data_IF_035977666912
#
_entry.id   IF_035977666912
#
_cell.length_a   1.000
_cell.length_b   1.000
_cell.length_c   1.000
_cell.angle_alpha   90.00
_cell.angle_beta   90.00
_cell.angle_gamma   90.00
#
_symmetry.space_group_name_H-M   'P 1'
#
loop_
_entity.id
_entity.type
_entity.pdbx_description
1 polymer ?
#
# COMPACT_ATOMS: atom_id res chain seq x y z
N UNK A 1 -9.63 2.13 25.21
CA UNK A 1 -9.30 0.99 23.61
C UNK A 1 -8.04 0.40 23.53
N UNK A 2 -7.42 -0.67 23.62
CA UNK A 2 -6.04 -0.66 23.12
C UNK A 2 -5.97 -0.11 21.43
N UNK A 3 -5.00 1.05 21.62
CA UNK A 3 -4.58 1.51 20.25
C UNK A 3 -3.59 0.72 19.12
N UNK A 4 -3.38 -0.14 20.18
CA UNK A 4 -2.72 -1.36 18.73
C UNK A 4 -3.69 -1.76 18.06
N UNK A 5 -5.25 -2.54 18.99
CA UNK A 5 -5.98 -3.31 18.04
C UNK A 5 -6.60 -2.11 17.15
N UNK A 6 -7.18 -1.05 17.28
CA UNK A 6 -7.81 -0.57 16.73
C UNK A 6 -6.87 0.08 15.32
N UNK A 7 -5.23 0.80 15.36
CA UNK A 7 -4.79 0.86 14.76
C UNK A 7 -4.22 -0.49 13.82
N UNK A 8 -4.37 -1.66 13.97
CA UNK A 8 -4.43 -2.69 13.23
C UNK A 8 -5.79 -2.90 12.48
N UNK A 9 -6.41 -2.61 12.86
CA UNK A 9 -7.88 -3.04 12.46
C UNK A 9 -8.23 -1.66 11.25
N UNK A 10 -7.96 -0.70 11.79
CA UNK A 10 -8.01 0.51 10.28
C UNK A 10 -6.69 0.03 9.42
N UNK A 11 -5.92 -0.04 9.32
CA UNK A 11 -5.05 -0.90 8.74
C UNK A 11 -5.44 -2.07 7.81
N UNK A 12 -6.46 -2.69 8.36
CA UNK A 12 -6.85 -4.03 7.22
C UNK A 12 -8.12 -3.78 6.54
N UNK A 13 -8.51 -2.91 7.76
CA UNK A 13 -10.09 -2.62 6.58
C UNK A 13 -9.80 -1.93 5.26
N UNK A 14 -8.73 -0.68 5.48
CA UNK A 14 -8.28 0.10 4.74
C UNK A 14 -7.77 -0.68 3.32
N UNK A 15 -7.22 -1.60 4.02
CA UNK A 15 -6.80 -2.82 2.77
C UNK A 15 -7.43 -3.60 1.66
N UNK A 16 -8.32 -3.87 2.76
CA UNK A 16 -8.97 -5.01 2.83
C UNK A 16 -10.01 -4.72 1.16
N UNK A 17 -10.10 -5.86 0.13
CA UNK A 17 -10.87 -5.37 -0.91
C UNK A 17 -12.32 -5.52 -1.09
N UNK A 18 -12.95 -5.52 0.36
CA UNK A 18 -13.87 -5.69 0.65
C UNK A 18 -14.74 -4.07 1.19
N UNK A 19 -15.32 -3.84 0.10
CA UNK A 19 -16.31 -2.33 0.33
C UNK A 19 -17.74 -2.90 0.69
N UNK A 20 -17.60 -2.54 1.77
CA UNK A 20 -19.00 -2.28 2.53
C UNK A 20 -19.35 -0.88 3.01
N UNK A 21 -20.59 -0.39 3.24
CA UNK A 21 -21.27 1.19 4.15
C UNK A 21 -20.49 0.89 5.42
N UNK A 22 -20.76 0.04 5.96
CA UNK A 22 -20.30 -0.38 7.56
C UNK A 22 -18.80 -0.12 7.55
N UNK A 23 -17.80 -0.86 6.36
CA UNK A 23 -16.57 -0.53 6.79
C UNK A 23 -16.07 1.18 6.51
N UNK A 24 -16.76 1.68 5.72
CA UNK A 24 -16.45 2.66 5.62
C UNK A 24 -16.89 3.48 6.42
N UNK A 25 -18.27 3.63 6.71
CA UNK A 25 -18.44 3.95 7.98
C UNK A 25 -17.24 3.96 9.79
N UNK A 26 -16.91 2.91 9.47
CA UNK A 26 -15.82 2.56 10.67
C UNK A 26 -14.59 3.15 10.62
N UNK A 27 -14.15 3.25 9.09
CA UNK A 27 -12.67 3.87 8.80
C UNK A 27 -13.04 5.35 8.95
N UNK A 28 -14.36 6.08 8.56
CA UNK A 28 -14.45 7.36 9.17
C UNK A 28 -14.26 8.45 10.53
N UNK A 29 -14.98 6.77 11.37
CA UNK A 29 -15.17 7.23 12.68
C UNK A 29 -13.57 6.56 12.96
N UNK A 30 -13.12 6.13 13.04
CA UNK A 30 -12.19 5.96 13.11
C UNK A 30 -10.94 7.54 12.76
N UNK A 31 -11.10 7.79 11.44
CA UNK A 31 -10.40 9.15 11.35
C UNK A 31 -10.70 10.39 11.84
N UNK A 32 -11.98 10.55 12.24
CA UNK A 32 -12.48 11.56 13.16
C UNK A 32 -12.68 11.51 14.61
N UNK A 33 -12.04 10.27 15.10
CA UNK A 33 -11.47 9.82 16.36
C UNK A 33 -10.38 10.81 16.98
N UNK A 34 -10.29 11.68 17.93
CA UNK A 34 -9.53 12.30 18.53
C UNK A 34 -8.41 11.68 19.32
N UNK A 35 -8.80 10.05 19.25
CA UNK A 35 -8.05 9.25 19.59
C UNK A 35 -6.93 8.62 18.87
N UNK A 36 -6.94 8.91 17.52
CA UNK A 36 -6.28 8.49 16.49
C UNK A 36 -4.52 8.86 16.41
N UNK A 37 -4.00 7.85 17.07
CA UNK A 37 -2.26 7.85 17.24
C UNK A 37 -1.72 7.84 15.67
N UNK A 38 -1.84 8.48 14.88
CA UNK A 38 -1.68 8.48 13.50
C UNK A 38 -0.14 8.09 13.12
N UNK A 39 1.01 8.87 13.93
CA UNK A 39 2.18 7.95 14.20
C UNK A 39 2.38 6.72 14.27
N UNK A 40 1.35 6.04 15.41
CA UNK A 40 1.64 4.58 15.30
C UNK A 40 0.76 3.96 14.55
N UNK A 41 0.08 4.32 13.90
CA UNK A 41 -0.45 3.83 11.83
C UNK A 41 0.58 3.87 11.45
N UNK A 42 1.34 5.31 11.11
CA UNK A 42 2.55 4.70 10.77
C UNK A 42 3.35 3.90 10.74
N UNK A 43 3.75 3.78 11.91
CA UNK A 43 4.71 2.64 12.63
C UNK A 43 4.19 1.17 11.83
N UNK A 44 3.24 0.98 12.80
CA UNK A 44 2.80 -0.38 12.31
C UNK A 44 2.55 -0.73 10.65
N UNK A 45 2.14 0.76 9.93
CA UNK A 45 2.39 0.51 8.24
C UNK A 45 3.63 -0.07 8.11
N UNK A 46 4.43 0.52 8.43
CA UNK A 46 5.99 0.67 8.00
C UNK A 46 6.58 -0.78 8.59
N UNK A 47 6.31 -1.22 9.68
CA UNK A 47 6.80 -2.20 10.74
C UNK A 47 6.60 -3.68 9.49
N UNK A 48 5.10 -3.45 9.16
CA UNK A 48 4.45 -4.75 8.00
C UNK A 48 4.69 -4.78 7.01
N UNK A 49 5.83 -3.39 6.59
CA UNK A 49 5.51 -3.03 5.11
C UNK A 49 4.67 -2.76 4.21
N UNK A 50 3.30 -2.55 4.89
CA UNK A 50 2.29 -1.83 3.93
C UNK A 50 1.69 -0.67 3.74
N UNK A 51 2.84 0.22 4.04
CA UNK A 51 2.49 1.38 3.68
C UNK A 51 1.80 1.77 2.39
N UNK A 52 2.63 1.62 1.23
CA UNK A 52 2.20 1.47 -0.09
C UNK A 52 -0.02 1.08 -0.33
N UNK A 53 0.55 0.11 0.31
CA UNK A 53 -1.13 -0.65 0.09
C UNK A 53 -1.89 -0.39 0.75
N UNK A 54 -1.89 0.40 2.05
CA UNK A 54 -2.50 1.27 2.73
C UNK A 54 -2.76 2.53 2.06
N UNK A 55 -1.84 3.80 1.75
CA UNK A 55 -2.21 4.54 0.48
C UNK A 55 -3.62 3.83 -0.59
N UNK A 56 -2.95 2.60 -1.27
CA UNK A 56 -3.46 2.39 -2.47
C UNK A 56 -5.01 2.02 -2.00
N UNK A 57 -5.13 1.77 -0.82
CA UNK A 57 -6.61 1.13 -0.38
C UNK A 57 -7.37 2.48 0.25
N UNK A 58 -7.00 2.98 0.81
CA UNK A 58 -7.50 4.46 1.09
C UNK A 58 -7.94 5.09 -0.13
N UNK A 59 -7.03 5.24 -1.08
CA UNK A 59 -7.38 6.04 -2.24
C UNK A 59 -8.42 5.51 -3.23
N UNK A 60 -8.62 3.76 -2.84
CA UNK A 60 -9.58 3.56 -3.95
C UNK A 60 -10.59 3.13 -3.05
N UNK A 61 -11.07 3.43 -1.71
CA UNK A 61 -12.32 3.87 -0.96
C UNK A 61 -12.34 5.50 -1.16
N UNK A 62 -12.03 6.21 -1.64
CA UNK A 62 -12.01 8.31 -1.82
C UNK A 62 -11.41 8.63 -0.47
N UNK A 63 -11.04 7.71 0.38
CA UNK A 63 -10.67 8.21 1.76
C UNK A 63 -9.46 9.17 2.41
N UNK A 64 -8.60 9.14 0.84
CA UNK A 64 -7.30 10.27 1.18
C UNK A 64 -7.44 12.12 1.81
N UNK A 65 -8.86 11.97 1.13
CA UNK A 65 -8.69 13.75 1.48
C UNK A 65 -9.21 14.19 3.07
N UNK A 66 -10.16 13.06 3.67
CA UNK A 66 -10.50 12.99 5.20
C UNK A 66 -8.78 12.80 5.82
N UNK A 67 -8.07 12.36 5.80
CA UNK A 67 -6.68 11.91 6.15
C UNK A 67 -6.51 12.91 6.61
N UNK A 68 -5.69 13.35 8.23
CA UNK A 68 -4.82 14.40 8.28
C UNK A 68 -3.95 14.60 7.60
N UNK A 69 -3.80 16.26 7.12
CA UNK A 69 -2.98 16.40 6.26
C UNK A 69 -1.54 15.96 6.06
N UNK A 70 -0.89 15.80 7.19
CA UNK A 70 0.82 15.30 7.64
C UNK A 70 0.53 13.92 6.97
N UNK A 71 -0.20 12.98 8.22
CA UNK A 71 -0.41 11.51 7.35
C UNK A 71 -0.64 11.64 6.08
N UNK A 72 -1.19 11.86 5.42
CA UNK A 72 -1.92 12.13 4.09
C UNK A 72 -1.06 12.10 2.73
N UNK A 73 0.16 13.22 3.41
CA UNK A 73 1.36 13.66 2.89
C UNK A 73 2.23 12.55 3.14
N UNK A 74 2.68 12.11 4.28
CA UNK A 74 3.70 11.04 4.32
C UNK A 74 3.34 9.56 3.60
N UNK A 75 1.52 9.16 4.01
CA UNK A 75 1.74 7.96 2.89
C UNK A 75 1.97 8.34 1.31
N UNK A 76 1.56 9.33 0.47
CA UNK A 76 1.31 9.88 -0.42
C UNK A 76 3.44 9.61 -1.32
N UNK A 77 3.68 10.35 -0.27
CA UNK A 77 5.41 10.37 -0.73
C UNK A 77 5.69 8.65 -0.53
N UNK A 78 5.66 7.86 0.64
CA UNK A 78 6.21 6.77 0.38
C UNK A 78 5.69 5.72 -0.75
N UNK A 79 4.32 5.97 -0.93
CA UNK A 79 3.96 5.53 -1.72
C UNK A 79 4.75 5.68 -3.61
N UNK A 80 4.67 7.07 -3.69
CA UNK A 80 5.31 7.68 -4.68
C UNK A 80 6.64 6.86 -5.07
N UNK A 81 7.53 6.91 -3.83
CA UNK A 81 8.88 6.35 -4.03
C UNK A 81 8.67 5.22 -4.30
N UNK A 82 7.84 4.14 -3.63
CA UNK A 82 7.39 2.63 -3.68
C UNK A 82 7.20 2.99 -4.96
N UNK A 83 6.38 3.55 -6.14
CA UNK A 83 5.94 3.07 -7.28
C UNK A 83 7.20 3.41 -8.14
N UNK A 84 7.78 4.87 -8.22
CA UNK A 84 9.54 4.89 -8.34
C UNK A 84 10.58 3.60 -8.71
N UNK A 85 11.05 3.10 -7.67
CA UNK A 85 11.11 1.80 -7.12
C UNK A 85 11.03 0.56 -8.36
N UNK A 86 9.63 0.55 -7.60
CA UNK A 86 9.33 -0.66 -8.53
C UNK A 86 9.16 -0.63 -10.59
N UNK A 87 9.37 0.96 -10.40
CA UNK A 87 9.59 0.78 -11.95
C UNK A 87 10.69 0.55 -12.53
N UNK A 88 11.46 1.55 -11.71
CA UNK A 88 13.44 0.90 -12.30
C UNK A 88 13.68 -0.43 -11.85
N UNK A 89 13.16 -1.82 -10.78
CA UNK A 89 12.95 -2.85 -10.49
C UNK A 89 12.24 -3.85 -11.93
N UNK A 90 11.65 -3.32 -12.58
CA UNK A 90 10.87 -4.05 -13.78
C UNK A 90 11.71 -3.77 -14.60
N UNK A 91 12.41 -2.51 -14.76
CA UNK A 91 13.75 -2.38 -16.22
C UNK A 91 14.04 -3.08 -16.24
N UNK A 92 14.82 -2.98 -14.65
CA UNK A 92 16.39 -4.38 -14.75
C UNK A 92 16.31 -5.72 -14.90
N UNK A 93 15.12 -5.77 -14.37
CA UNK A 93 14.01 -7.33 -14.38
C UNK A 93 13.93 -7.85 -16.22
N UNK A 94 13.63 -6.79 -17.10
CA UNK A 94 13.25 -7.36 -18.31
C UNK A 94 15.22 -7.18 -19.29
N UNK A 95 15.62 -6.20 -18.24
CA UNK A 95 16.90 -6.36 -19.15
C UNK A 95 17.96 -7.50 -18.75
N UNK A 96 17.85 -8.24 -17.29
CA UNK A 96 18.42 -9.37 -16.91
C UNK A 96 17.49 -10.14 -18.21
N UNK A 97 16.01 -10.00 -18.45
CA UNK A 97 15.66 -11.57 -19.32
C UNK A 97 15.79 -11.05 -20.51
N UNK A 98 15.90 -10.34 -21.16
CA UNK A 98 16.85 -9.98 -22.46
C UNK A 98 18.44 -11.11 -22.42
N UNK A 99 19.06 -10.27 -21.57
CA UNK A 99 20.52 -11.18 -21.36
C UNK A 99 20.49 -12.56 -21.41
N UNK A 100 19.56 -13.05 -20.20
CA UNK A 100 19.25 -14.71 -20.18
C UNK A 100 18.52 -15.56 -21.61
N UNK A 101 17.62 -14.61 -22.27
CA UNK A 101 16.89 -15.30 -23.54
C UNK A 101 18.51 -14.78 -24.89
N UNK A 102 18.96 -13.97 -24.76
CA UNK A 102 20.25 -14.02 -25.76
C UNK A 102 20.95 -14.78 -25.74
N UNK A 103 21.55 -15.61 -24.65
CA UNK A 103 22.24 -16.53 -23.83
C UNK A 103 21.09 -18.13 -24.19
N UNK A 104 20.00 -18.37 -24.43
CA UNK A 104 19.27 -19.27 -24.41
C UNK A 104 19.27 -20.10 -23.38
N UNK A 105 19.20 -18.82 -22.56
CA UNK A 105 18.87 -19.56 -21.03
C UNK A 105 17.04 -19.16 -20.81
N UNK A 106 16.29 -20.12 -20.60
CA UNK A 106 14.77 -20.25 -20.71
C UNK A 106 14.36 -19.50 -19.12
N UNK A 107 13.70 -18.35 -19.21
CA UNK A 107 13.21 -17.99 -17.83
C UNK A 107 12.23 -19.02 -17.34
N UNK A 108 11.65 -19.76 -16.60
CA UNK A 108 10.55 -20.19 -15.98
C UNK A 108 9.84 -19.14 -15.20
N UNK A 109 8.75 -18.87 -15.65
CA UNK A 109 8.03 -17.70 -14.67
C UNK A 109 6.76 -18.50 -14.83
N UNK A 110 6.05 -18.41 -13.42
CA UNK A 110 4.82 -19.33 -13.42
C UNK A 110 3.42 -17.94 -13.49
N UNK A 111 3.72 -16.53 -13.91
CA UNK A 111 2.97 -15.94 -14.61
C UNK A 111 3.28 -15.18 -16.09
N UNK A 112 1.59 -15.41 -16.51
CA UNK A 112 1.78 -15.32 -17.97
C UNK A 112 1.68 -13.56 -18.03
N UNK A 113 2.52 -12.55 -16.70
CA UNK A 113 2.19 -11.82 -16.62
C UNK A 113 3.32 -10.35 -17.74
N UNK A 114 4.57 -10.90 -18.08
CA UNK A 114 5.39 -10.32 -18.72
C UNK A 114 5.69 -10.84 -19.98
N UNK A 115 4.59 -11.60 -20.87
CA UNK A 115 5.01 -11.56 -22.52
C UNK A 115 5.37 -10.59 -23.28
N UNK A 116 6.10 -10.22 -23.37
CA UNK A 116 6.51 -9.81 -24.63
C UNK A 116 6.85 -10.81 -25.56
#
# INVERSE_FOLDING_TARGET
MNHRIAALEFISQSISPNYSPKTIESLLSFIDSKWAHWEYVAFLANTHLVTPALWAGLNHKNLCNQLPKDFRTYLAELHRQNTVRNSHLMRQLLEVLQKLNQNNIKWCSKSNALSL
#
